data_IF_901958081689
#
_entry.id   IF_901958081689
#
_cell.length_a   1.000
_cell.length_b   1.000
_cell.length_c   1.000
_cell.angle_alpha   90.00
_cell.angle_beta   90.00
_cell.angle_gamma   90.00
#
_symmetry.space_group_name_H-M   'P 1'
#
loop_
_entity.id
_entity.type
_entity.pdbx_description
1 polymer ?
#
# COMPACT_ATOMS: atom_id res chain seq x y z
N UNK A 1 -14.78 -10.91 5.99
CA UNK A 1 -15.17 -11.71 5.59
C UNK A 1 -14.73 -13.54 6.26
N UNK A 2 -13.48 -13.25 6.79
CA UNK A 2 -13.11 -14.68 7.52
C UNK A 2 -13.80 -14.51 8.67
N UNK A 3 -14.28 -13.63 9.17
CA UNK A 3 -14.92 -13.97 10.56
C UNK A 3 -16.40 -15.10 9.93
N UNK A 4 -16.93 -14.14 9.09
CA UNK A 4 -18.39 -14.71 8.63
C UNK A 4 -18.10 -15.85 8.41
N UNK A 5 -17.13 -16.47 7.43
CA UNK A 5 -16.86 -17.51 6.78
C UNK A 5 -16.96 -19.04 7.81
N UNK A 6 -15.74 -18.48 9.13
CA UNK A 6 -15.90 -19.09 10.31
C UNK A 6 -17.00 -19.01 11.00
N UNK A 7 -17.87 -18.38 10.97
CA UNK A 7 -19.25 -18.69 11.68
C UNK A 7 -19.78 -19.67 11.53
N UNK A 8 -19.55 -20.25 10.07
CA UNK A 8 -20.53 -21.71 9.76
C UNK A 8 -19.52 -23.06 9.97
N UNK A 9 -18.22 -22.66 10.97
CA UNK A 9 -17.70 -24.14 10.73
C UNK A 9 -18.45 -25.00 11.13
N UNK A 10 -19.31 -25.05 12.05
CA UNK A 10 -20.17 -26.17 12.83
C UNK A 10 -21.32 -26.18 11.95
N UNK A 11 -21.30 -25.38 10.90
CA UNK A 11 -22.74 -26.20 9.62
C UNK A 11 -22.41 -27.70 9.25
N UNK A 12 -22.30 -28.40 8.67
CA UNK A 12 -21.99 -29.72 8.13
C UNK A 12 -22.02 -29.18 6.82
N UNK A 13 -21.09 -29.64 5.51
CA UNK A 13 -21.42 -29.79 4.39
C UNK A 13 -21.69 -31.29 3.91
N UNK A 14 -22.85 -31.77 2.97
CA UNK A 14 -22.90 -32.76 2.79
C UNK A 14 -22.72 -32.65 1.00
N UNK A 15 -21.05 -33.55 1.17
CA UNK A 15 -20.42 -34.12 -0.27
C UNK A 15 -21.51 -35.14 -0.71
N UNK A 16 -21.64 -35.79 -0.05
CA UNK A 16 -22.46 -37.31 -0.49
C UNK A 16 -23.92 -37.23 0.75
N UNK A 17 -24.78 -38.46 0.16
CA UNK A 17 -26.18 -37.68 0.98
C UNK A 17 -26.06 -38.65 2.36
N UNK A 18 -25.30 -39.53 2.66
CA UNK A 18 -24.95 -40.17 3.95
C UNK A 18 -24.14 -39.22 5.15
N UNK A 19 -22.59 -38.90 4.62
CA UNK A 19 -21.82 -38.37 5.79
C UNK A 19 -21.94 -36.60 5.83
N UNK A 20 -22.04 -36.20 6.72
CA UNK A 20 -21.58 -34.71 6.72
C UNK A 20 -20.16 -34.84 7.13
N UNK A 21 -19.76 -33.66 6.56
CA UNK A 21 -18.16 -33.24 6.86
C UNK A 21 -18.06 -31.96 7.03
N UNK A 22 -17.18 -31.50 8.36
CA UNK A 22 -17.04 -30.79 8.37
C UNK A 22 -15.37 -29.72 8.30
N UNK A 23 -15.83 -28.50 7.89
CA UNK A 23 -14.29 -27.74 7.51
C UNK A 23 -13.94 -26.55 8.51
N UNK A 24 -13.06 -26.38 8.43
CA UNK A 24 -12.29 -24.77 8.93
C UNK A 24 -12.62 -23.96 7.49
N UNK A 25 -13.57 -22.61 7.84
CA UNK A 25 -13.09 -22.23 6.25
C UNK A 25 -13.29 -20.89 6.62
N UNK A 26 -12.57 -20.02 5.73
CA UNK A 26 -12.08 -19.00 5.51
C UNK A 26 -12.30 -18.36 4.36
N UNK A 27 -11.77 -16.89 4.24
CA UNK A 27 -11.93 -15.68 3.33
C UNK A 27 -11.96 -16.49 1.45
N UNK A 28 -12.88 -16.66 0.63
CA UNK A 28 -12.31 -16.70 -0.94
C UNK A 28 -11.63 -15.65 -1.45
N UNK A 29 -11.24 -14.95 -1.01
CA UNK A 29 -10.39 -13.79 -1.78
C UNK A 29 -8.68 -14.13 -2.20
N UNK A 30 -9.22 -13.48 -3.35
CA UNK A 30 -7.74 -13.80 -4.10
C UNK A 30 -8.08 -14.99 -5.10
N UNK A 31 -9.27 -15.51 -4.87
CA UNK A 31 -9.78 -17.13 -5.91
C UNK A 31 -10.86 -16.70 -5.94
N UNK A 32 -11.78 -15.92 -5.36
CA UNK A 32 -13.23 -15.72 -5.93
C UNK A 32 -13.47 -13.89 -5.87
N UNK A 33 -13.98 -13.39 -7.01
CA UNK A 33 -14.03 -12.12 -7.11
C UNK A 33 -15.50 -11.35 -7.25
N UNK A 34 -15.59 -10.29 -7.24
CA UNK A 34 -16.88 -9.87 -7.66
C UNK A 34 -18.27 -10.17 -7.03
N UNK A 35 -19.23 -10.23 -8.11
CA UNK A 35 -20.15 -11.06 -7.07
C UNK A 35 -20.08 -12.37 -6.55
N UNK A 36 -19.56 -12.95 -6.96
CA UNK A 36 -19.69 -14.47 -6.62
C UNK A 36 -18.67 -14.50 -5.25
N UNK A 37 -18.38 -13.65 -5.30
CA UNK A 37 -17.20 -13.60 -3.26
C UNK A 37 -18.31 -12.64 -2.66
N UNK A 38 -19.20 -11.93 -3.35
CA UNK A 38 -20.21 -11.81 -2.21
C UNK A 38 -21.40 -12.38 -1.66
N UNK A 39 -21.79 -13.78 -2.91
CA UNK A 39 -22.66 -14.67 -2.51
C UNK A 39 -21.92 -15.29 -1.12
N UNK A 40 -21.16 -14.89 -0.23
CA UNK A 40 -21.24 -15.96 1.06
C UNK A 40 -19.90 -17.13 0.39
N UNK A 41 -18.93 -16.66 -0.62
CA UNK A 41 -18.25 -17.76 -1.00
C UNK A 41 -16.73 -17.85 -0.17
N UNK A 42 -16.88 -18.86 0.53
CA UNK A 42 -15.77 -19.27 1.18
C UNK A 42 -14.77 -20.79 1.11
N UNK A 43 -13.60 -20.45 1.00
CA UNK A 43 -12.78 -21.80 1.00
C UNK A 43 -12.52 -22.41 2.32
N UNK A 44 -12.47 -23.80 1.83
CA UNK A 44 -12.00 -24.53 3.21
C UNK A 44 -10.77 -24.61 3.20
N UNK A 45 -10.13 -24.36 4.72
CA UNK A 45 -9.11 -24.41 4.91
C UNK A 45 -7.71 -25.40 5.02
N UNK A 46 -6.64 -25.95 4.03
CA UNK A 46 -6.39 -26.80 3.40
C UNK A 46 -6.57 -28.09 2.70
N UNK A 47 -7.84 -27.43 1.91
CA UNK A 47 -8.62 -27.75 0.67
C UNK A 47 -8.73 -27.10 -0.62
N UNK A 48 -8.94 -27.88 -1.46
CA UNK A 48 -8.63 -27.04 -2.96
C UNK A 48 -10.26 -26.63 -3.48
N UNK A 49 -10.91 -26.71 -2.32
CA UNK A 49 -12.61 -26.11 -2.99
C UNK A 49 -12.99 -24.90 -2.03
N UNK A 50 -13.84 -24.36 -2.81
CA UNK A 50 -14.97 -23.71 -2.24
C UNK A 50 -16.51 -23.27 -2.48
N UNK A 51 -16.90 -23.26 -1.88
CA UNK A 51 -17.88 -23.15 -1.56
C UNK A 51 -19.67 -22.13 -0.90
N UNK A 52 -20.56 -21.83 -1.49
CA UNK A 52 -21.56 -20.59 -1.08
C UNK A 52 -21.70 -21.31 0.45
N UNK A 53 -21.50 -20.09 1.67
CA UNK A 53 -22.17 -21.04 2.95
C UNK A 53 -23.02 -20.19 3.30
N UNK A 54 -23.98 -19.09 2.64
CA UNK A 54 -25.14 -18.21 3.16
C UNK A 54 -25.52 -17.45 1.94
N UNK A 55 -26.53 -16.85 1.92
CA UNK A 55 -26.88 -16.50 0.72
C UNK A 55 -25.94 -15.01 0.71
N UNK A 56 -25.48 -14.04 1.09
CA UNK A 56 -24.70 -13.58 1.03
C UNK A 56 -23.77 -12.84 2.09
N UNK A 57 -22.89 -12.61 1.87
CA UNK A 57 -22.00 -11.41 3.09
C UNK A 57 -22.96 -10.10 3.15
N UNK A 58 -23.00 -9.76 4.56
CA UNK A 58 -23.52 -8.75 5.24
C UNK A 58 -23.19 -7.43 4.27
N UNK A 59 -24.07 -6.29 4.01
CA UNK A 59 -23.76 -5.49 3.34
C UNK A 59 -22.92 -4.65 3.88
N UNK A 60 -22.00 -3.92 3.22
CA UNK A 60 -20.83 -3.23 3.65
C UNK A 60 -19.07 -4.48 3.72
N UNK A 61 -19.01 -5.48 4.01
CA UNK A 61 -18.31 -6.40 3.37
C UNK A 61 -17.59 -5.87 2.47
N UNK A 62 -16.20 -5.42 2.59
CA UNK A 62 -15.32 -4.86 1.44
C UNK A 62 -15.41 -6.78 0.58
N UNK A 63 -15.04 -6.48 -0.86
CA UNK A 63 -14.80 -7.28 -2.21
C UNK A 63 -13.97 -7.03 -2.76
N UNK A 64 -13.52 -7.89 -3.82
CA UNK A 64 -12.06 -7.53 -4.53
C UNK A 64 -13.21 -7.67 -5.87
N UNK A 65 -12.75 -6.79 -6.78
CA UNK A 65 -12.61 -6.92 -7.81
C UNK A 65 -12.17 -6.41 -9.55
N UNK A 66 -12.18 -6.93 -10.53
CA UNK A 66 -11.22 -6.88 -11.38
C UNK A 66 -11.93 -5.57 -12.09
N UNK A 67 -11.91 -4.44 -11.97
CA UNK A 67 -12.40 -3.08 -12.05
C UNK A 67 -11.78 -1.97 -12.92
N UNK A 68 -11.52 -2.02 -14.12
CA UNK A 68 -10.59 -0.60 -14.63
C UNK A 68 -11.11 0.47 -14.71
N UNK A 69 -12.33 0.75 -14.48
CA UNK A 69 -13.33 1.69 -14.95
C UNK A 69 -13.08 2.69 -13.17
N UNK A 70 -13.29 1.87 -12.26
CA UNK A 70 -13.07 2.70 -10.95
C UNK A 70 -12.25 2.21 -10.38
N UNK A 71 -10.94 2.62 -10.67
CA UNK A 71 -9.83 2.60 -9.96
C UNK A 71 -9.80 3.57 -9.10
N UNK A 72 -9.34 2.75 -7.64
CA UNK A 72 -9.27 3.85 -6.46
C UNK A 72 -10.89 4.32 -5.51
N UNK A 73 -11.78 3.54 -6.15
CA UNK A 73 -12.74 3.14 -5.39
C UNK A 73 -13.10 2.01 -4.17
N UNK A 74 -14.01 2.59 -3.84
CA UNK A 74 -14.15 1.32 -2.96
C UNK A 74 -15.27 0.26 -3.11
N UNK A 75 -15.04 -1.03 -2.56
CA UNK A 75 -15.83 -2.21 -3.14
C UNK A 75 -16.53 -2.87 -2.42
N UNK A 76 -17.84 -3.14 -2.06
CA UNK A 76 -18.15 -3.83 -0.77
C UNK A 76 -19.51 -3.79 -1.53
N UNK A 77 -19.94 -5.43 -0.70
CA UNK A 77 -20.92 -5.74 -0.92
C UNK A 77 -22.24 -5.88 -0.19
N UNK A 78 -23.18 -4.83 -1.45
CA UNK A 78 -24.51 -4.51 -0.61
C UNK A 78 -25.54 -5.94 -1.75
N UNK A 79 -26.60 -6.17 -1.04
CA UNK A 79 -27.20 -7.78 -1.87
C UNK A 79 -27.16 -8.43 -2.22
N UNK A 80 -25.73 -9.09 -1.75
CA UNK A 80 -24.85 -9.88 -2.74
C UNK A 80 -24.37 -9.86 -3.76
N UNK A 81 -23.79 -8.38 -4.01
CA UNK A 81 -23.27 -8.11 -5.71
C UNK A 81 -22.27 -6.96 -4.92
N UNK A 82 -21.01 -7.21 -4.98
CA UNK A 82 -19.93 -6.28 -4.81
C UNK A 82 -19.86 -5.31 -6.17
N UNK A 83 -20.31 -3.99 -5.14
CA UNK A 83 -20.49 -2.72 -5.89
C UNK A 83 -19.21 -1.28 -5.39
N UNK A 84 -19.31 -0.53 -6.35
CA UNK A 84 -17.98 0.55 -6.11
C UNK A 84 -18.68 2.00 -5.66
N UNK A 85 -17.42 2.21 -4.57
CA UNK A 85 -18.41 3.41 -3.87
C UNK A 85 -16.98 4.11 -4.85
N UNK A 86 -18.06 5.82 -4.41
CA UNK A 86 -16.62 6.91 -4.45
C UNK A 86 -16.00 7.22 -3.63
N UNK A 87 -14.90 7.77 -3.52
CA UNK A 87 -14.22 8.08 -2.22
C UNK A 87 -15.05 9.50 -1.30
N UNK A 88 -16.48 9.67 -1.54
CA UNK A 88 -17.56 10.34 -1.39
C UNK A 88 -18.74 9.35 -0.02
N UNK A 89 -18.06 7.99 -0.66
CA UNK A 89 -18.95 7.27 0.29
C UNK A 89 -20.29 6.90 -0.72
N UNK A 90 -20.35 7.33 -2.16
CA UNK A 90 -21.62 7.20 -2.42
C UNK A 90 -21.62 6.10 -4.00
N UNK A 91 -22.70 5.10 -3.80
CA UNK A 91 -22.60 3.78 -4.70
C UNK A 91 -22.61 4.84 -6.09
N UNK A 92 -21.55 4.19 -6.95
CA UNK A 92 -21.88 4.59 -8.24
C UNK A 92 -21.32 5.93 -8.90
N UNK A 93 -20.75 6.44 -7.58
CA UNK A 93 -20.08 8.13 -7.77
C UNK A 93 -18.85 8.08 -8.43
N UNK A 94 -18.35 9.15 -9.30
CA UNK A 94 -17.33 8.67 -9.93
C UNK A 94 -16.01 9.26 -9.12
N UNK A 95 -16.08 9.80 -8.06
CA UNK A 95 -14.76 10.43 -7.29
C UNK A 95 -13.93 9.81 -7.27
N UNK A 96 -12.99 10.04 -7.16
CA UNK A 96 -11.99 9.12 -6.99
C UNK A 96 -10.67 10.07 -5.94
N UNK A 97 -10.18 9.56 -4.78
CA UNK A 97 -8.64 10.16 -4.33
C UNK A 97 -7.52 10.42 -5.47
N UNK A 98 -7.37 11.93 -4.93
CA UNK A 98 -6.31 12.39 -5.64
C UNK A 98 -4.88 11.94 -4.92
N UNK A 99 -3.81 11.72 -5.53
CA UNK A 99 -2.47 11.78 -5.15
C UNK A 99 -2.25 11.70 -3.93
N UNK A 100 -2.44 13.15 -2.99
CA UNK A 100 -3.08 13.69 -1.71
C UNK A 100 -3.50 12.95 -1.10
N UNK A 101 -4.67 12.06 -1.35
CA UNK A 101 -5.48 11.68 -0.58
C UNK A 101 -6.34 12.50 -0.31
N UNK A 102 -6.94 13.67 -1.16
CA UNK A 102 -8.10 14.31 -1.03
C UNK A 102 -9.06 13.98 -2.01
N UNK A 103 -10.31 13.72 -1.38
CA UNK A 103 -11.58 13.01 -2.21
C UNK A 103 -11.87 14.24 -3.34
N UNK A 104 -12.39 14.07 -4.58
CA UNK A 104 -12.26 15.00 -5.55
C UNK A 104 -11.17 16.22 -5.77
N UNK A 105 -9.90 15.66 -5.25
CA UNK A 105 -8.78 16.95 -5.06
C UNK A 105 -8.64 17.21 -6.71
N UNK A 106 -7.61 18.53 -6.31
CA UNK A 106 -7.06 19.07 -7.82
C UNK A 106 -5.42 18.99 -7.70
N UNK A 107 -4.43 17.43 -6.82
CA UNK A 107 -3.62 17.96 -6.84
C UNK A 107 -2.58 19.01 -6.02
N UNK A 108 -3.06 20.01 -5.25
CA UNK A 108 -2.45 21.03 -4.81
C UNK A 108 -1.93 20.78 -3.29
N UNK A 109 -2.81 20.19 -2.96
CA UNK A 109 -2.24 20.21 -1.52
C UNK A 109 -1.12 19.72 -0.78
N UNK A 110 -0.46 18.25 -1.77
CA UNK A 110 0.79 17.86 -1.24
C UNK A 110 1.54 18.84 -2.47
N UNK A 111 3.43 18.00 -2.28
CA UNK A 111 4.41 18.06 -3.33
C UNK A 111 4.96 16.67 -3.42
N UNK A 112 4.91 16.31 -4.69
CA UNK A 112 5.77 15.25 -5.44
C UNK A 112 7.00 14.89 -5.02
N UNK A 113 7.70 13.88 -4.47
CA UNK A 113 9.46 14.21 -4.08
C UNK A 113 9.18 13.00 -4.63
N UNK A 114 10.61 12.77 -5.78
CA UNK A 114 11.18 11.57 -6.43
C UNK A 114 12.70 11.35 -6.10
N UNK A 115 12.83 10.42 -6.82
CA UNK A 115 14.46 10.01 -6.88
C UNK A 115 14.98 8.73 -7.12
N UNK A 116 15.99 8.40 -7.17
CA UNK A 116 16.40 6.91 -7.80
C UNK A 116 17.72 6.45 -6.74
N UNK A 117 17.93 5.30 -6.93
CA UNK A 117 18.86 4.54 -6.09
C UNK A 117 19.76 3.41 -6.93
N UNK A 118 20.82 3.50 -6.83
CA UNK A 118 21.77 2.42 -8.02
C UNK A 118 22.90 1.56 -6.56
N UNK A 119 22.93 2.13 -5.60
CA UNK A 119 23.79 1.63 -4.80
C UNK A 119 23.56 -0.02 -3.85
N UNK A 120 24.18 0.04 -2.68
CA UNK A 120 23.66 -1.02 -1.92
C UNK A 120 24.98 -2.01 -1.95
N UNK A 121 25.00 -2.94 -0.13
CA UNK A 121 25.94 -3.89 -0.20
C UNK A 121 25.75 -5.07 -0.11
N UNK A 122 26.73 -5.70 -0.76
CA UNK A 122 27.12 -7.25 -1.08
C UNK A 122 26.02 -8.06 0.08
N UNK A 123 25.51 -9.32 0.17
CA UNK A 123 24.54 -9.66 0.78
C UNK A 123 23.62 -8.95 2.38
N UNK A 124 23.66 -7.94 1.97
CA UNK A 124 23.33 -7.24 3.19
C UNK A 124 22.11 -6.19 2.45
N UNK A 125 20.98 -6.12 3.07
CA UNK A 125 19.92 -4.90 2.87
C UNK A 125 20.01 -4.00 3.68
N UNK A 126 20.16 -2.93 2.51
CA UNK A 126 20.32 -1.72 2.29
C UNK A 126 19.35 -0.65 2.51
N UNK A 127 18.50 -0.06 3.78
CA UNK A 127 17.74 1.05 3.46
C UNK A 127 18.16 2.21 2.52
N UNK A 128 17.24 2.54 1.31
CA UNK A 128 17.16 3.85 0.31
C UNK A 128 16.46 4.76 0.43
N UNK A 129 14.78 4.34 1.31
CA UNK A 129 14.20 5.54 1.33
C UNK A 129 13.38 4.84 2.75
N UNK A 130 13.38 5.54 3.56
CA UNK A 130 12.58 5.79 4.92
C UNK A 130 11.47 6.30 4.63
N UNK A 131 10.17 6.58 4.55
CA UNK A 131 8.79 7.21 4.10
C UNK A 131 8.60 7.97 5.41
N UNK A 132 8.60 9.16 5.06
CA UNK A 132 7.85 10.03 6.24
C UNK A 132 6.57 9.68 6.61
N UNK A 133 6.14 10.65 7.85
CA UNK A 133 4.75 10.23 8.10
C UNK A 133 3.75 10.82 7.22
N UNK A 134 2.40 10.32 6.94
CA UNK A 134 1.57 11.34 5.88
C UNK A 134 1.80 11.67 4.63
N UNK A 135 2.53 10.48 4.19
CA UNK A 135 3.30 10.22 2.90
C UNK A 135 2.10 9.48 2.29
N UNK A 136 1.82 10.12 0.88
CA UNK A 136 0.81 9.26 0.33
C UNK A 136 1.22 8.77 -0.98
N UNK A 137 0.51 8.10 -1.99
CA UNK A 137 0.87 7.41 -3.28
C UNK A 137 2.36 6.98 -3.36
N UNK A 138 2.88 6.21 -2.64
CA UNK A 138 4.00 6.26 -2.89
C UNK A 138 4.22 5.02 -4.04
N UNK A 139 5.43 4.85 -5.35
CA UNK A 139 5.71 4.33 -5.91
C UNK A 139 6.96 4.10 -5.97
N UNK A 140 7.47 2.59 -5.71
CA UNK A 140 8.69 2.10 -6.41
C UNK A 140 9.34 1.33 -7.02
N UNK A 141 10.03 1.38 -8.23
CA UNK A 141 10.15 0.17 -9.06
C UNK A 141 11.17 0.11 -9.23
N UNK A 142 11.86 -1.26 -9.43
CA UNK A 142 13.59 -1.57 -9.38
C UNK A 142 13.04 -3.10 -10.79
N UNK A 143 14.40 -1.77 -11.41
CA UNK A 143 14.44 -2.66 -13.38
C UNK A 143 15.18 -3.55 -13.57
N UNK A 144 16.19 -3.65 -12.39
CA UNK A 144 17.45 -4.95 -12.43
C UNK A 144 17.10 -5.95 -11.37
N UNK A 145 16.04 -6.77 -11.26
CA UNK A 145 15.77 -7.88 -10.13
C UNK A 145 16.67 -9.55 -10.10
N UNK A 146 17.21 -9.14 -11.34
CA UNK A 146 18.06 -10.43 -11.53
C UNK A 146 18.76 -11.22 -10.26
N UNK A 147 19.55 -9.56 -9.90
CA UNK A 147 20.96 -10.03 -8.80
C UNK A 147 20.62 -9.14 -7.42
N UNK A 148 19.49 -8.44 -7.50
CA UNK A 148 18.86 -7.44 -6.61
C UNK A 148 17.79 -7.70 -6.18
N UNK A 149 16.92 -7.37 -5.05
CA UNK A 149 15.64 -7.45 -4.80
C UNK A 149 15.13 -6.21 -3.99
N UNK A 150 13.69 -6.17 -3.44
CA UNK A 150 13.42 -4.64 -2.94
C UNK A 150 13.30 -5.68 -0.96
N UNK A 151 12.72 -4.99 -0.48
CA UNK A 151 12.20 -5.53 0.94
C UNK A 151 11.83 -4.44 1.32
N UNK A 152 10.38 -4.43 2.42
CA UNK A 152 9.90 -3.15 2.99
C UNK A 152 9.77 -4.10 4.63
N UNK A 153 9.63 -3.15 5.09
CA UNK A 153 9.81 -3.10 6.82
C UNK A 153 8.56 -2.50 6.99
N UNK A 154 8.14 -2.44 8.04
CA UNK A 154 6.88 -1.97 8.88
C UNK A 154 7.16 -1.57 10.30
N UNK A 155 7.49 -1.02 10.97
CA UNK A 155 7.91 -0.96 12.56
C UNK A 155 8.81 -2.10 12.79
N UNK A 156 9.43 -2.29 11.71
CA UNK A 156 11.27 -2.81 11.94
C UNK A 156 10.78 -4.46 11.77
N UNK A 157 9.61 -4.84 11.25
CA UNK A 157 9.54 -5.79 11.00
C UNK A 157 9.62 -6.46 9.56
N UNK A 158 10.07 -7.09 8.98
CA UNK A 158 9.57 -7.57 7.33
C UNK A 158 8.86 -8.06 7.05
N UNK A 159 7.53 -7.25 6.31
CA UNK A 159 6.29 -7.56 5.10
C UNK A 159 6.93 -7.73 4.02
N UNK A 160 7.77 -7.64 3.63
CA UNK A 160 8.13 -8.13 2.29
C UNK A 160 9.91 -8.58 1.98
N UNK A 161 10.27 -9.27 1.56
CA UNK A 161 10.98 -10.55 1.70
C UNK A 161 12.08 -10.21 3.34
N UNK A 162 13.49 -10.03 3.65
CA UNK A 162 13.61 -10.43 4.63
C UNK A 162 14.54 -11.33 5.21
N UNK A 163 14.81 -12.05 3.87
CA UNK A 163 15.37 -14.03 4.12
C UNK A 163 16.43 -14.01 3.17
N UNK A 164 17.10 -12.79 2.48
CA UNK A 164 18.15 -12.92 1.53
C UNK A 164 17.63 -13.68 0.57
N UNK A 165 16.36 -13.40 0.02
CA UNK A 165 15.53 -14.15 -1.28
C UNK A 165 14.14 -13.52 -1.35
N UNK A 166 14.22 -12.82 -2.54
CA UNK A 166 13.11 -12.11 -3.57
C UNK A 166 11.76 -12.81 -3.10
N UNK A 167 11.13 -12.18 -2.60
CA UNK A 167 9.43 -12.12 -2.06
C UNK A 167 8.92 -12.64 -3.47
N UNK A 168 7.86 -13.15 -3.08
CA UNK A 168 6.68 -13.61 -4.55
C UNK A 168 5.56 -12.53 -4.01
N UNK A 169 4.98 -12.41 -4.81
CA UNK A 169 3.48 -11.08 -5.30
C UNK A 169 2.69 -10.93 -3.40
N UNK A 170 2.96 -10.01 -2.83
CA UNK A 170 2.48 -9.61 -1.40
C UNK A 170 1.64 -8.65 -1.24
N UNK A 171 0.72 -8.46 -0.93
CA UNK A 171 -0.11 -7.84 -0.43
C UNK A 171 -0.49 -7.56 1.33
N UNK A 172 -0.22 -6.35 1.88
CA UNK A 172 0.21 -6.04 3.77
C UNK A 172 -0.78 -5.20 3.68
N UNK A 173 -1.65 -5.54 4.71
CA UNK A 173 -1.61 -6.69 5.43
C UNK A 173 -2.83 -7.72 4.73
N UNK A 174 -3.13 -7.12 3.76
CA UNK A 174 -4.40 -8.11 3.37
C UNK A 174 -5.04 -7.23 1.98
N UNK A 175 -5.14 -8.04 0.61
CA UNK A 175 -5.90 -6.84 -0.38
C UNK A 175 -7.36 -6.87 0.00
N UNK A 176 -7.76 -6.85 0.92
CA UNK A 176 -9.32 -6.06 1.17
C UNK A 176 -9.22 -4.74 1.98
N UNK A 177 -7.87 -4.57 2.96
CA UNK A 177 -7.97 -3.60 3.71
C UNK A 177 -7.79 -1.90 2.79
N UNK A 178 -7.98 -0.74 3.32
CA UNK A 178 -8.52 0.56 2.50
C UNK A 178 -6.45 1.24 2.58
N UNK A 179 -5.72 0.64 3.58
CA UNK A 179 -4.45 1.00 3.75
C UNK A 179 -3.15 -0.15 3.10
N UNK A 180 -2.89 -0.41 1.89
CA UNK A 180 -2.54 -1.64 1.54
C UNK A 180 -1.02 -1.42 1.23
N UNK A 181 0.18 -1.83 1.27
CA UNK A 181 1.45 -2.15 0.22
C UNK A 181 1.41 -3.11 0.18
N UNK A 182 1.46 -3.07 -1.51
CA UNK A 182 1.47 -4.14 -2.85
C UNK A 182 2.57 -4.23 -2.94
N UNK A 183 3.28 -5.51 -2.99
CA UNK A 183 4.57 -5.90 -3.31
C UNK A 183 3.98 -6.67 -4.72
N UNK A 184 4.50 -6.26 -6.08
CA UNK A 184 4.67 -7.34 -7.65
C UNK A 184 5.73 -7.53 -7.94
N UNK A 185 5.98 -8.62 -8.38
CA UNK A 185 6.87 -9.44 -9.29
C UNK A 185 6.37 -9.82 -10.79
N UNK A 186 7.09 -8.57 -11.53
CA UNK A 186 6.46 -8.89 -12.92
C UNK A 186 8.04 -10.31 -13.25
N UNK A 187 7.94 -11.24 -14.28
CA UNK A 187 8.41 -12.44 -15.00
C UNK A 187 8.34 -11.57 -16.22
N UNK A 188 9.82 -12.81 -16.98
CA UNK A 188 10.02 -13.19 -17.99
C UNK A 188 9.37 -13.88 -18.87
N UNK A 189 9.37 -14.68 -20.18
CA UNK A 189 8.77 -15.65 -20.44
C UNK A 189 9.46 -16.81 -20.10
N UNK A 190 10.94 -17.06 -19.13
CA UNK A 190 11.65 -17.59 -19.17
C UNK A 190 11.17 -18.02 -17.43
N UNK A 191 10.05 -17.07 -16.52
CA UNK A 191 10.15 -16.98 -15.64
C UNK A 191 11.06 -16.13 -14.32
N UNK A 192 12.03 -14.90 -15.07
CA UNK A 192 12.99 -15.07 -14.27
C UNK A 192 12.53 -13.13 -14.00
N UNK A 193 12.70 -12.61 -12.92
CA UNK A 193 12.65 -11.69 -12.57
C UNK A 193 12.77 -10.87 -13.98
N UNK A 194 11.79 -9.69 -13.93
CA UNK A 194 12.03 -8.64 -14.95
C UNK A 194 12.25 -7.06 -14.48
N UNK A 195 10.88 -7.41 -13.17
CA UNK A 195 10.68 -5.84 -12.68
C UNK A 195 10.10 -6.11 -11.45
N UNK A 196 10.42 -5.13 -10.53
CA UNK A 196 9.35 -4.92 -8.88
C UNK A 196 8.69 -3.84 -8.78
N UNK A 197 7.69 -4.03 -8.14
CA UNK A 197 7.04 -2.78 -8.22
C UNK A 197 6.91 -2.97 -6.53
N UNK A 198 6.67 -1.39 -6.24
CA UNK A 198 6.13 -1.33 -4.55
C UNK A 198 5.15 -0.35 -4.59
N UNK A 199 3.56 -0.57 -4.14
CA UNK A 199 2.82 0.65 -4.23
C UNK A 199 2.39 0.45 -2.82
N UNK A 200 2.47 1.81 -2.01
CA UNK A 200 1.75 2.08 -0.69
C UNK A 200 0.70 3.14 -0.74
N UNK A 201 -0.25 2.76 -0.39
CA UNK A 201 -1.08 3.83 -0.68
C UNK A 201 -1.30 5.23 0.43
N UNK A 202 -0.68 4.81 1.18
CA UNK A 202 -0.89 6.19 2.42
C UNK A 202 -2.21 6.60 2.88
N UNK A 203 -2.57 7.81 3.71
CA UNK A 203 -1.05 8.28 4.28
C UNK A 203 -0.79 7.30 5.46
N UNK A 204 0.28 7.55 5.67
CA UNK A 204 1.53 6.28 6.25
C UNK A 204 1.27 6.94 7.56
N UNK A 205 1.22 5.73 9.11
CA UNK A 205 1.09 6.72 9.85
C UNK A 205 1.93 5.38 10.68
N UNK A 206 3.32 4.68 10.29
CA UNK A 206 3.98 3.86 10.59
C UNK A 206 5.51 3.92 10.33
N UNK A 207 6.15 4.14 10.76
CA UNK A 207 7.69 4.20 10.10
C UNK A 207 7.73 2.90 9.36
N UNK A 208 8.16 3.18 8.20
CA UNK A 208 7.88 2.48 7.07
C UNK A 208 9.52 2.37 6.21
N UNK A 209 10.40 1.72 6.24
CA UNK A 209 11.46 1.53 5.72
C UNK A 209 11.30 0.81 4.42
N UNK A 210 11.78 1.28 2.96
CA UNK A 210 12.07 0.39 1.85
C UNK A 210 13.93 0.02 1.36
N UNK A 211 13.74 -1.36 1.58
CA UNK A 211 15.31 -1.44 1.39
C UNK A 211 15.30 -2.50 0.05
N UNK A 212 16.60 -2.27 -0.16
CA UNK A 212 17.01 -3.32 -1.36
C UNK A 212 18.61 -4.16 -0.86
N UNK A 213 17.93 -5.55 -0.99
CA UNK A 213 19.64 -6.49 -1.31
C UNK A 213 20.02 -6.65 -2.41
N UNK A 214 21.20 -6.50 -2.30
CA UNK A 214 22.50 -6.73 -3.41
C UNK A 214 23.01 -8.14 -3.12
N UNK A 215 22.73 -9.25 -4.33
CA UNK A 215 23.77 -10.70 -4.50
C UNK A 215 25.18 -10.40 -4.13
N UNK A 216 25.51 -9.29 -5.16
CA UNK A 216 27.32 -9.58 -5.53
C UNK A 216 27.62 -8.41 -5.03
N UNK A 217 29.21 -8.10 -4.99
CA UNK A 217 30.12 -7.16 -4.89
C UNK A 217 29.75 -5.85 -6.06
N UNK A 218 30.58 -5.12 -5.84
CA UNK A 218 30.73 -3.98 -6.81
C UNK A 218 31.47 -4.22 -8.23
N UNK A 219 32.79 -5.25 -7.63
CA UNK A 219 33.26 -6.20 -8.67
C UNK A 219 32.56 -6.71 -10.12
N UNK A 220 31.53 -7.35 -9.88
CA UNK A 220 30.68 -8.18 -10.57
C UNK A 220 30.35 -7.38 -11.56
N UNK A 221 30.49 -5.86 -11.30
CA UNK A 221 30.19 -4.71 -12.73
C UNK A 221 28.81 -4.31 -12.43
N UNK A 222 28.68 -3.62 -13.28
CA UNK A 222 26.75 -2.81 -12.98
C UNK A 222 25.83 -3.71 -13.66
N UNK A 223 25.46 -4.67 -13.63
CA UNK A 223 24.59 -5.29 -14.35
C UNK A 223 23.78 -5.82 -12.72
N UNK A 224 25.09 -5.92 -11.81
CA UNK A 224 24.54 -6.61 -10.34
C UNK A 224 24.00 -5.71 -9.77
N UNK A 225 23.81 -3.85 -9.89
CA UNK A 225 23.85 -2.82 -9.48
C UNK A 225 21.84 -2.90 -9.75
N UNK A 226 21.31 -2.31 -8.42
CA UNK A 226 20.25 -1.93 -8.88
C UNK A 226 19.77 -1.24 -9.55
N UNK A 227 18.76 -0.74 -10.18
CA UNK A 227 17.96 0.20 -10.97
C UNK A 227 16.86 0.57 -10.70
N UNK A 228 16.93 1.63 -9.25
CA UNK A 228 15.53 1.90 -8.36
C UNK A 228 15.49 3.48 -8.55
N UNK A 229 13.66 3.67 -8.87
CA UNK A 229 13.25 4.73 -9.35
C UNK A 229 12.14 4.39 -8.40
N UNK A 230 12.25 5.66 -7.26
CA UNK A 230 10.95 6.15 -6.57
C UNK A 230 10.36 7.22 -6.47
N UNK A 231 8.89 7.56 -6.18
CA UNK A 231 8.37 8.60 -6.00
C UNK A 231 7.17 8.43 -5.26
N UNK A 232 6.79 9.35 -4.29
CA UNK A 232 5.62 9.75 -3.34
C UNK A 232 5.61 11.41 -3.13
N UNK A 233 4.33 11.47 -2.41
CA UNK A 233 3.28 12.87 -2.29
C UNK A 233 3.76 12.99 -0.66
N UNK A 234 4.13 14.36 -0.01
CA UNK A 234 4.29 14.86 1.15
C UNK A 234 3.22 16.28 1.56
N UNK A 235 2.38 16.22 2.26
CA UNK A 235 1.12 17.28 2.51
C UNK A 235 2.35 18.35 2.46
N UNK A 236 1.80 19.68 1.82
CA UNK A 236 2.19 20.80 2.09
C UNK A 236 1.82 21.97 3.53
N UNK A 237 3.05 21.41 4.11
CA UNK A 237 2.85 22.26 5.68
C UNK A 237 2.26 24.05 4.91
N UNK A 238 1.07 24.53 5.71
CA UNK A 238 1.31 25.98 5.71
C UNK A 238 2.28 26.29 6.37
N UNK A 239 3.14 26.70 5.69
CA UNK A 239 4.66 27.30 6.31
C UNK A 239 4.32 28.49 6.45
N UNK A 240 3.58 29.09 7.99
CA UNK A 240 3.08 29.95 8.76
C UNK A 240 4.94 30.58 8.70
N UNK A 241 5.09 30.96 8.15
CA UNK A 241 6.51 31.61 8.70
C UNK A 241 6.48 33.14 9.81
N UNK A 242 6.94 32.49 10.38
CA UNK A 242 6.89 33.23 12.34
C UNK A 242 8.01 34.01 12.15
N UNK A 243 7.80 35.49 11.74
CA UNK A 243 9.06 36.55 11.76
C UNK A 243 9.10 36.96 13.47
N UNK A 244 10.62 36.26 13.84
CA UNK A 244 10.70 36.49 15.38
C UNK A 244 12.11 37.45 15.08
N UNK A 245 11.57 38.44 15.42
CA UNK A 245 12.32 39.61 15.52
C UNK A 245 13.57 39.21 16.32
N UNK A 246 14.72 39.57 15.65
CA UNK A 246 15.92 39.16 16.18
C UNK A 246 16.74 40.51 17.29
N UNK A 247 16.25 41.09 18.25
CA UNK A 247 17.51 41.81 18.68
C UNK A 247 18.55 41.95 18.36
N UNK A 248 19.35 42.72 17.94
CA UNK A 248 20.92 42.26 17.03
C UNK A 248 21.08 43.72 16.90
N UNK A 249 22.63 44.40 16.99
CA UNK A 249 22.95 45.77 16.70
C UNK A 249 22.12 46.08 14.67
N UNK A 250 21.71 46.77 14.75
CA UNK A 250 21.36 47.30 13.65
C UNK A 250 22.65 47.71 12.89
N UNK A 251 22.62 46.38 11.78
CA UNK A 251 23.89 46.42 10.54
C UNK A 251 23.87 47.73 9.35
N UNK A 252 22.29 48.72 9.85
CA UNK A 252 22.92 50.29 8.69
C UNK A 252 22.43 51.17 9.98
N UNK A 253 22.74 52.71 10.57
CA UNK A 253 21.78 53.26 10.89
C UNK A 253 21.28 54.39 10.01
N UNK A 254 19.77 53.96 9.37
CA UNK A 254 18.52 54.50 9.05
C UNK A 254 18.75 56.09 9.99
N UNK A 255 18.44 56.94 8.83
CA UNK A 255 18.91 58.69 9.58
C UNK A 255 17.65 58.77 10.62
N UNK A 256 17.55 60.18 11.44
CA UNK A 256 16.67 60.83 12.11
C UNK A 256 15.59 60.22 12.48
N UNK A 257 14.68 59.00 13.53
CA UNK A 257 14.07 59.30 13.94
C UNK A 257 13.80 58.96 15.31
N UNK A 258 13.52 59.20 15.92
CA UNK A 258 13.10 59.06 17.39
C UNK A 258 12.49 57.97 17.99
N UNK A 259 12.75 57.11 18.40
CA UNK A 259 12.02 56.03 19.94
C UNK A 259 11.03 56.60 20.14
N UNK A 260 9.89 56.30 20.20
CA UNK A 260 8.83 56.64 20.65
C UNK A 260 9.24 55.66 22.14
N UNK A 261 9.46 56.00 23.09
CA UNK A 261 9.74 55.59 24.65
C UNK A 261 7.87 54.48 24.80
N UNK A 262 7.87 53.04 24.94
CA UNK A 262 7.16 52.39 25.74
C UNK A 262 7.31 52.18 26.99
N UNK A 263 6.05 53.17 28.00
CA UNK A 263 5.75 53.41 29.37
C UNK A 263 5.38 52.03 29.58
N UNK A 264 5.95 51.63 30.88
CA UNK A 264 5.72 50.34 31.65
C UNK A 264 4.23 50.79 31.82
#
# INVERSE_FOLDING_TARGET
>A
MTEQCAATNLKPLYLDVETPSFYTWTSAVGFAKGDLLCKHMCRAVGKEFMVSRGDNFLDGTRCEQDDTEHHGHLHLCVMGRCRAFGCDGQMGSRKAMDPCKVCGGDNSTCTKVSGSYTEGKAEEYVTFLSLPYNTTSVHVTNRRPLFTHLAVKVQGEYVVAGKGKISQNVTYPSVLEDKQIKYQVFLTQDNLPSLEEIHVDGPTQEEIEIQVYRRYTKEYGNVTNPDITFSYFVPRENLTYLWIPQQGPCSVTCGEGEAAGLSL
#
